data_IF_944701219087
#
_entry.id   IF_944701219087
#
_cell.length_a   1.000
_cell.length_b   1.000
_cell.length_c   1.000
_cell.angle_alpha   90.00
_cell.angle_beta   90.00
_cell.angle_gamma   90.00
#
_symmetry.space_group_name_H-M   'P 1'
#
loop_
_entity.id
_entity.type
_entity.pdbx_description
1 polymer ?
#
# COMPACT_ATOMS: atom_id res chain seq x y z
N UNK A 1 15.31 4.82 -17.04
CA UNK A 1 14.42 3.87 -17.38
C UNK A 1 13.12 4.29 -18.74
N UNK A 2 12.91 3.67 -19.40
CA UNK A 2 11.08 3.81 -20.54
C UNK A 2 10.03 4.76 -19.77
N UNK A 3 9.50 5.83 -20.11
CA UNK A 3 9.06 6.46 -19.47
C UNK A 3 7.40 5.90 -19.21
N UNK A 4 7.60 5.07 -20.31
CA UNK A 4 5.64 4.30 -20.18
C UNK A 4 5.80 2.83 -18.61
N UNK A 5 7.25 2.99 -18.92
CA UNK A 5 7.48 2.06 -16.97
C UNK A 5 7.14 2.73 -16.35
N UNK A 6 8.17 4.05 -16.02
CA UNK A 6 8.04 5.02 -15.14
C UNK A 6 6.48 5.32 -14.58
N UNK A 7 5.41 5.39 -15.71
CA UNK A 7 4.50 5.98 -15.53
C UNK A 7 3.28 4.36 -14.70
N UNK A 8 3.35 3.76 -15.09
CA UNK A 8 2.99 2.60 -14.49
C UNK A 8 3.21 2.14 -13.47
N UNK A 9 4.45 2.68 -13.14
CA UNK A 9 5.09 1.66 -11.66
C UNK A 9 4.69 2.80 -10.98
N UNK A 10 4.80 4.34 -11.03
CA UNK A 10 3.90 5.07 -10.22
C UNK A 10 2.49 5.46 -9.93
N UNK A 11 2.16 4.84 -11.52
CA UNK A 11 0.14 4.39 -11.05
C UNK A 11 0.12 3.29 -9.68
N UNK A 12 0.81 2.47 -10.10
CA UNK A 12 0.65 1.42 -9.02
C UNK A 12 1.21 1.84 -8.05
N UNK A 13 2.24 2.29 -7.68
CA UNK A 13 2.25 3.08 -6.69
C UNK A 13 1.50 3.27 -5.84
N UNK A 14 0.39 4.09 -6.61
CA UNK A 14 -0.51 5.24 -5.56
C UNK A 14 -1.49 4.07 -5.76
N UNK A 15 -2.06 3.03 -6.29
CA UNK A 15 -3.13 2.33 -6.31
C UNK A 15 -2.68 1.51 -5.15
N UNK A 16 -1.34 1.04 -4.31
CA UNK A 16 -1.21 0.27 -3.46
C UNK A 16 -1.67 0.93 -2.22
N UNK A 17 -1.02 2.18 -2.34
CA UNK A 17 -1.13 3.15 -1.04
C UNK A 17 -2.33 3.23 -0.63
N UNK A 18 -3.55 3.47 -1.76
CA UNK A 18 -4.94 3.80 -1.62
C UNK A 18 -5.71 2.30 -1.07
N UNK A 19 -5.17 1.21 -1.65
CA UNK A 19 -5.90 0.30 -1.53
C UNK A 19 -4.96 -0.44 0.07
N UNK A 20 -3.93 -0.21 0.65
CA UNK A 20 -3.66 -0.30 2.09
C UNK A 20 -4.76 0.51 2.79
N UNK A 21 -4.55 2.28 2.42
CA UNK A 21 -5.45 3.11 3.18
C UNK A 21 -7.02 2.89 3.76
N UNK A 22 -7.72 2.08 2.82
CA UNK A 22 -9.04 1.62 2.55
C UNK A 22 -9.10 0.52 3.56
N UNK A 23 -7.65 -0.56 3.90
CA UNK A 23 -7.79 -1.33 4.38
C UNK A 23 -7.39 -1.18 6.15
N UNK A 24 -6.84 -0.11 6.60
CA UNK A 24 -6.32 0.80 7.76
C UNK A 24 -7.78 1.00 8.15
N UNK A 25 -8.37 2.05 7.28
CA UNK A 25 -9.96 2.16 7.78
C UNK A 25 -10.74 1.37 8.05
N UNK A 26 -10.66 0.36 7.06
CA UNK A 26 -11.64 -0.60 7.73
C UNK A 26 -11.30 -2.31 8.90
N UNK A 27 -10.24 -1.62 9.18
CA UNK A 27 -9.36 -2.05 10.47
C UNK A 27 -9.68 -1.14 11.64
N UNK A 28 -9.95 -0.35 11.08
CA UNK A 28 -10.34 0.84 12.17
C UNK A 28 -11.66 0.84 12.49
N UNK A 29 -12.83 0.28 11.57
CA UNK A 29 -14.16 0.44 12.17
C UNK A 29 -14.18 -0.86 12.29
N UNK A 30 -13.71 -1.64 12.30
CA UNK A 30 -14.02 -3.07 12.59
C UNK A 30 -13.29 -2.78 14.64
N UNK A 31 -12.62 -2.27 14.68
CA UNK A 31 -12.30 -2.39 15.73
C UNK A 31 -12.84 -1.37 16.82
N UNK A 32 -13.73 -0.18 16.69
CA UNK A 32 -14.55 0.45 16.75
C UNK A 32 -15.60 -0.53 17.51
N UNK A 33 -16.34 -1.72 16.67
CA UNK A 33 -16.84 -2.57 16.90
C UNK A 33 -16.39 -3.76 17.74
N UNK A 34 -15.52 -3.86 18.12
CA UNK A 34 -14.80 -4.93 19.00
C UNK A 34 -14.85 -5.91 18.39
N UNK A 35 -14.63 -5.80 16.88
CA UNK A 35 -14.51 -7.10 16.13
C UNK A 35 -12.86 -7.04 16.19
N UNK A 36 -12.17 -7.60 16.71
CA UNK A 36 -10.63 -7.78 17.14
C UNK A 36 -10.12 -8.81 15.69
N UNK A 37 -11.06 -9.53 15.91
CA UNK A 37 -10.36 -10.86 14.84
C UNK A 37 -10.42 -10.48 13.51
N UNK A 38 -11.54 -9.48 12.68
CA UNK A 38 -11.19 -9.02 11.48
C UNK A 38 -10.51 -7.66 11.60
N UNK A 39 -9.94 -6.85 12.64
CA UNK A 39 -9.41 -6.00 12.54
C UNK A 39 -7.94 -6.38 12.63
N UNK A 40 -7.35 -7.45 13.01
CA UNK A 40 -6.22 -7.85 13.27
C UNK A 40 -5.99 -8.53 11.77
N UNK A 41 -7.06 -9.20 11.28
CA UNK A 41 -6.54 -9.50 9.81
C UNK A 41 -6.69 -8.49 8.73
N UNK A 42 -7.42 -7.45 8.62
CA UNK A 42 -7.50 -6.40 7.95
C UNK A 42 -6.31 -5.36 8.31
N UNK A 43 -5.65 -5.04 9.37
CA UNK A 43 -4.66 -4.48 9.30
C UNK A 43 -3.47 -5.49 8.77
N UNK A 44 -3.29 -6.72 9.04
CA UNK A 44 -1.99 -7.59 8.79
C UNK A 44 -2.03 -7.40 7.22
N UNK A 45 -3.17 -7.40 6.48
CA UNK A 45 -3.37 -7.46 4.70
C UNK A 45 -2.71 -5.55 4.37
N UNK A 46 -3.26 -4.49 4.96
CA UNK A 46 -2.54 -3.30 4.92
C UNK A 46 -0.99 -3.07 5.18
N UNK A 47 -0.70 -4.08 6.02
CA UNK A 47 0.90 -3.41 6.21
C UNK A 47 1.66 -4.37 5.45
N UNK A 48 1.17 -5.25 4.65
CA UNK A 48 1.72 -5.89 3.51
C UNK A 48 1.84 -5.22 2.35
N UNK A 49 0.37 -4.72 2.07
CA UNK A 49 0.26 -3.71 1.02
C UNK A 49 1.38 -2.83 0.91
N UNK A 50 1.15 -1.89 2.10
CA UNK A 50 1.73 -0.85 2.53
C UNK A 50 3.36 -1.31 2.11
N UNK A 51 3.87 -2.31 2.47
CA UNK A 51 5.01 -2.73 2.45
C UNK A 51 5.64 -2.94 1.09
N UNK A 52 4.85 -3.47 0.58
CA UNK A 52 4.90 -3.22 -1.36
C UNK A 52 5.12 -2.20 -1.80
N UNK A 53 3.97 -1.30 -1.52
CA UNK A 53 4.34 0.16 -2.18
C UNK A 53 5.51 0.79 -1.57
N UNK A 54 5.70 0.74 -0.56
CA UNK A 54 7.25 1.27 -0.18
C UNK A 54 8.73 0.52 -0.84
N UNK A 55 8.69 -0.42 -1.05
CA UNK A 55 9.34 -1.50 -1.69
C UNK A 55 9.48 -0.97 -3.09
N UNK A 56 8.23 -0.29 -3.85
CA UNK A 56 8.02 0.38 -5.42
C UNK A 56 8.46 1.64 -5.25
N UNK A 57 8.29 2.71 -4.45
CA UNK A 57 8.57 3.92 -4.39
C UNK A 57 10.30 3.85 -4.42
N UNK A 58 11.16 2.99 -3.51
CA UNK A 58 12.60 2.99 -3.19
C UNK A 58 12.90 2.39 -4.73
N UNK A 59 12.41 1.89 -5.41
CA UNK A 59 13.06 1.18 -6.75
C UNK A 59 13.06 2.30 -7.69
N UNK A 60 11.47 2.99 -7.53
CA UNK A 60 11.52 4.19 -8.19
C UNK A 60 12.46 5.48 -7.97
N UNK A 61 12.54 6.17 -6.79
CA UNK A 61 13.87 6.26 -6.68
C UNK A 61 15.06 5.84 -6.92
N UNK A 62 15.54 4.84 -6.93
CA UNK A 62 16.99 4.55 -7.17
C UNK A 62 16.65 4.78 -8.43
N UNK A 63 15.66 4.39 -9.38
CA UNK A 63 15.72 4.20 -11.27
C UNK A 63 15.58 6.03 -11.88
N UNK A 64 15.47 6.79 -11.03
CA UNK A 64 15.28 8.37 -10.95
C UNK A 64 16.73 8.76 -10.80
N UNK A 65 17.43 8.35 -10.01
CA UNK A 65 19.23 8.23 -9.55
C UNK A 65 20.34 8.29 -10.15
N UNK A 66 19.71 7.05 -11.53
CA UNK A 66 20.83 6.52 -11.97
C UNK A 66 20.43 7.28 -13.45
#
# INVERSE_FOLDING_TARGET
MKQETFNILSSVYTQLQQIAAQLYTAAEVALQNNDFDDASLLQSRADKIYEEAENLDTLIIELEGE
#
